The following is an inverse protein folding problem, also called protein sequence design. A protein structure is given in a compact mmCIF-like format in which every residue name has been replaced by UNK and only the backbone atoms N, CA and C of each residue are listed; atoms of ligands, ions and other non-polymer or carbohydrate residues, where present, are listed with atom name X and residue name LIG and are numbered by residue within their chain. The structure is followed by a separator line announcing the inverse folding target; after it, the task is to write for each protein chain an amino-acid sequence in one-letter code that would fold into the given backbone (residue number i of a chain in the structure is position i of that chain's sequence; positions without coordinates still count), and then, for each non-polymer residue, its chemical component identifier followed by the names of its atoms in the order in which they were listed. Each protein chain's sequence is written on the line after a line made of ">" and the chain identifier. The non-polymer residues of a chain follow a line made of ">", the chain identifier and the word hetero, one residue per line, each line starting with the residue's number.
data_IF_075164910841
#
_entry.id   IF_075164910841
#
_cell.length_a   1.000
_cell.length_b   1.000
_cell.length_c   1.000
_cell.angle_alpha   90.00
_cell.angle_beta   90.00
_cell.angle_gamma   90.00
#
_symmetry.space_group_name_H-M   'P 1'
#
loop_
_entity.id
_entity.type
_entity.pdbx_description
1 polymer ?
#
# COMPACT_ATOMS: atom_id res chain seq x y z
N UNK A 1 -4.40 14.75 -12.67
CA UNK A 1 -4.64 15.12 -11.11
C UNK A 1 -4.18 16.27 -10.57
N UNK A 2 -3.86 17.44 -11.68
CA UNK A 2 -3.07 18.75 -11.28
C UNK A 2 -4.30 19.34 -10.62
N UNK A 3 -3.11 20.30 -9.45
CA UNK A 3 -4.56 21.50 -8.83
C UNK A 3 -5.44 20.81 -7.99
N UNK A 4 -5.25 19.75 -7.49
CA UNK A 4 -6.59 19.30 -6.36
C UNK A 4 -6.28 19.79 -4.90
N UNK A 5 -6.91 20.45 -4.64
CA UNK A 5 -7.46 21.01 -3.28
C UNK A 5 -8.08 20.47 -2.33
N UNK A 6 -7.48 20.23 -0.80
CA UNK A 6 -8.74 19.98 -0.03
C UNK A 6 -9.20 20.91 0.08
N UNK A 7 -11.17 20.27 0.48
CA UNK A 7 -11.92 21.45 0.97
C UNK A 7 -12.22 22.13 2.38
N UNK A 8 -11.00 21.48 2.96
CA UNK A 8 -10.77 22.09 4.09
C UNK A 8 -9.44 22.62 4.43
N UNK A 9 -8.76 23.45 3.96
CA UNK A 9 -7.30 23.60 3.77
C UNK A 9 -6.86 24.15 5.74
N UNK A 10 -7.69 24.47 6.33
CA UNK A 10 -7.22 24.72 7.91
C UNK A 10 -6.87 23.49 8.58
N UNK A 11 -7.38 22.69 8.38
CA UNK A 11 -7.34 21.41 9.55
C UNK A 11 -6.19 20.94 9.75
N UNK A 12 -5.96 21.29 11.06
CA UNK A 12 -4.91 20.85 11.82
C UNK A 12 -4.70 19.22 12.25
N UNK A 13 -3.61 18.62 12.15
CA UNK A 13 -4.01 16.94 12.07
C UNK A 13 -2.88 16.67 13.14
N UNK A 14 -3.50 16.06 14.31
CA UNK A 14 -2.54 15.54 15.24
C UNK A 14 -2.19 13.82 14.90
N UNK A 15 -0.90 13.71 14.53
CA UNK A 15 -0.74 12.02 13.71
C UNK A 15 -0.24 11.57 14.47
N UNK A 16 -0.01 11.80 16.19
CA UNK A 16 -0.30 11.10 17.34
C UNK A 16 -1.36 10.13 17.05
N UNK A 17 -2.56 11.16 17.40
CA UNK A 17 -4.09 10.52 17.64
C UNK A 17 -4.77 9.84 16.10
N UNK A 18 -3.65 9.95 15.14
CA UNK A 18 -4.44 9.00 13.83
C UNK A 18 -3.66 7.22 14.15
N UNK A 19 -2.17 7.66 14.27
CA UNK A 19 -1.69 5.81 14.70
C UNK A 19 -2.39 5.35 15.46
N UNK A 20 -2.98 4.43 14.97
CA UNK A 20 -3.89 3.29 15.48
C UNK A 20 -3.07 1.95 15.52
N UNK A 21 -2.21 1.71 15.10
CA UNK A 21 -1.27 0.63 15.47
C UNK A 21 0.34 0.97 14.51
N UNK A 22 1.48 0.16 15.24
CA UNK A 22 2.82 0.02 14.76
C UNK A 22 2.85 -1.62 15.08
N UNK A 23 3.55 -2.32 13.89
CA UNK A 23 3.81 -3.44 13.88
C UNK A 23 5.48 -3.67 13.35
N UNK A 24 6.34 -4.53 13.53
CA UNK A 24 7.52 -4.77 13.13
C UNK A 24 7.66 -5.87 12.18
N UNK A 25 8.32 -5.49 11.28
CA UNK A 25 9.03 -6.90 10.68
C UNK A 25 10.16 -7.29 11.79
N UNK A 26 10.25 -8.24 12.03
CA UNK A 26 10.90 -8.68 13.40
C UNK A 26 12.43 -9.15 13.07
N UNK A 27 12.40 -9.45 11.38
CA UNK A 27 13.88 -10.20 10.74
C UNK A 27 14.74 -8.39 10.66
N UNK A 28 14.14 -7.40 10.38
CA UNK A 28 15.11 -6.24 9.82
C UNK A 28 14.60 -4.94 10.77
N UNK A 29 13.22 -5.13 12.03
CA UNK A 29 13.65 -4.26 12.59
C UNK A 29 12.32 -2.94 12.32
N UNK A 30 12.00 -3.31 10.45
CA UNK A 30 11.54 -1.96 10.03
C UNK A 30 10.27 -1.80 10.57
N UNK A 31 9.53 -1.07 10.67
CA UNK A 31 7.81 -0.72 11.24
C UNK A 31 7.23 -0.64 10.01
N UNK A 32 5.78 -0.92 10.49
CA UNK A 32 4.62 -0.82 9.35
C UNK A 32 3.62 -0.24 10.76
N UNK A 33 3.62 1.28 10.30
CA UNK A 33 2.37 2.21 10.49
C UNK A 33 1.18 2.13 10.01
N UNK A 34 -0.23 1.77 10.65
CA UNK A 34 -1.08 1.75 10.42
C UNK A 34 -2.06 3.33 10.98
N UNK A 35 -2.18 4.17 9.98
CA UNK A 35 -2.82 5.52 10.12
C UNK A 35 -4.58 5.70 9.90
N UNK A 36 -5.43 6.03 10.94
CA UNK A 36 -6.73 6.40 10.38
C UNK A 36 -7.40 7.70 10.94
N UNK A 37 -7.91 8.41 10.11
CA UNK A 37 -8.44 9.80 10.13
C UNK A 37 -7.63 11.13 9.72
N UNK A 38 -6.16 10.44 9.15
CA UNK A 38 -5.73 11.47 8.01
C UNK A 38 -5.99 12.31 7.09
N UNK A 39 -7.36 11.20 6.78
CA UNK A 39 -8.15 11.92 5.83
C UNK A 39 -10.02 12.23 6.16
N UNK A 40 -10.09 13.66 6.65
CA UNK A 40 -11.88 13.54 6.71
C UNK A 40 -12.84 13.01 5.29
N UNK A 41 -13.71 12.29 5.85
CA UNK A 41 -14.68 11.35 4.77
C UNK A 41 -15.01 12.74 3.55
N UNK A 42 -15.08 14.05 3.66
CA UNK A 42 -15.30 14.99 2.38
C UNK A 42 -14.11 14.62 1.42
N UNK A 43 -12.83 14.75 2.23
CA UNK A 43 -11.35 15.04 1.51
C UNK A 43 -11.57 13.64 0.67
N UNK A 44 -11.50 12.64 1.04
CA UNK A 44 -11.61 11.09 0.79
C UNK A 44 -12.30 10.59 -0.44
N UNK A 45 -13.63 11.38 -0.29
CA UNK A 45 -14.50 11.17 -1.46
C UNK A 45 -14.35 12.02 -3.07
N UNK A 46 -14.06 13.36 -2.47
CA UNK A 46 -13.23 14.37 -3.45
C UNK A 46 -12.17 13.39 -4.14
N UNK A 47 -11.28 12.92 -3.10
CA UNK A 47 -10.02 12.53 -4.15
C UNK A 47 -10.63 10.89 -4.99
N UNK A 48 -11.07 10.32 -4.42
CA UNK A 48 -11.96 8.93 -5.01
C UNK A 48 -12.53 9.40 -6.47
N UNK A 49 -13.45 10.50 -6.36
CA UNK A 49 -13.90 11.18 -7.73
C UNK A 49 -13.12 11.01 -8.68
N UNK A 50 -12.11 11.64 -7.87
CA UNK A 50 -11.01 12.18 -8.83
C UNK A 50 -10.18 11.06 -9.62
N UNK A 51 -9.79 10.68 -8.68
CA UNK A 51 -8.98 8.89 -9.22
C UNK A 51 -9.85 8.25 -10.04
N UNK A 52 -11.12 7.88 -9.97
CA UNK A 52 -11.82 7.41 -10.49
C UNK A 52 -12.17 6.76 -12.03
N UNK A 53 -12.36 8.62 -12.66
CA UNK A 53 -12.38 9.27 -13.77
C UNK A 53 -11.35 8.49 -15.18
N UNK A 54 -9.96 8.46 -14.45
CA UNK A 54 -9.13 7.66 -15.48
C UNK A 54 -9.71 6.43 -15.82
N UNK A 55 -10.04 5.69 -15.35
CA UNK A 55 -10.46 4.07 -14.95
C UNK A 55 -9.03 3.46 -15.59
N UNK A 56 -9.14 1.87 -14.95
CA UNK A 56 -7.77 0.84 -14.65
C UNK A 56 -7.37 0.37 -16.46
N UNK A 57 -6.27 0.31 -16.68
CA UNK A 57 -5.70 -0.58 -17.64
C UNK A 57 -5.63 -1.55 -16.86
N UNK A 58 -5.84 -3.00 -18.03
CA UNK A 58 -5.42 -4.33 -17.78
C UNK A 58 -4.00 -4.53 -18.13
N UNK A 59 -3.05 -4.78 -17.02
CA UNK A 59 -1.78 -5.27 -17.04
C UNK A 59 -2.13 -6.62 -17.50
N UNK A 60 -1.09 -7.08 -18.02
CA UNK A 60 -0.58 -8.40 -19.01
C UNK A 60 -0.51 -9.55 -17.28
N UNK A 61 -0.36 -10.84 -17.27
CA UNK A 61 -0.46 -11.63 -16.35
C UNK A 61 0.75 -12.27 -16.51
N UNK A 62 1.81 -12.06 -15.86
CA UNK A 62 2.89 -12.57 -15.46
C UNK A 62 3.30 -13.76 -14.91
N UNK A 63 3.17 -14.88 -16.13
CA UNK A 63 3.50 -16.39 -15.56
C UNK A 63 4.87 -16.45 -15.61
N UNK A 64 5.49 -15.59 -15.68
CA UNK A 64 7.04 -16.39 -15.69
C UNK A 64 7.51 -16.31 -14.28
N UNK A 65 8.92 -17.69 -13.99
CA UNK A 65 9.27 -17.83 -12.95
C UNK A 65 10.53 -16.94 -12.55
N UNK A 66 10.71 -15.71 -13.01
CA UNK A 66 11.37 -14.64 -12.43
C UNK A 66 10.04 -13.53 -11.60
N UNK A 67 10.28 -13.13 -10.36
CA UNK A 67 8.93 -12.54 -10.03
C UNK A 67 8.97 -11.08 -9.59
N UNK A 68 9.70 -10.27 -10.79
CA UNK A 68 9.67 -8.95 -11.11
C UNK A 68 8.48 -7.92 -11.19
N UNK A 69 7.52 -8.91 -10.61
CA UNK A 69 6.42 -7.66 -10.21
C UNK A 69 5.37 -8.15 -9.43
N UNK A 70 4.41 -7.49 -8.77
CA UNK A 70 3.65 -7.85 -8.02
C UNK A 70 2.05 -8.32 -8.88
N UNK A 71 1.81 -8.52 -10.32
CA UNK A 71 1.15 -9.46 -10.31
C UNK A 71 -0.63 -8.56 -10.46
N UNK A 72 -0.21 -6.99 -9.81
CA UNK A 72 -1.46 -6.46 -9.42
C UNK A 72 -2.41 -6.01 -11.82
N UNK A 73 -3.38 -6.80 -11.53
CA UNK A 73 -3.81 -6.74 -13.05
C UNK A 73 -4.63 -5.38 -13.56
N UNK A 74 -4.90 -5.13 -12.75
CA UNK A 74 -6.16 -3.78 -12.73
C UNK A 74 -5.47 -2.30 -12.09
N UNK A 75 -4.36 -1.63 -12.73
CA UNK A 75 -3.65 -0.61 -12.88
C UNK A 75 -4.05 1.01 -13.08
N UNK A 76 -3.92 1.86 -12.66
CA UNK A 76 -3.80 3.12 -13.43
C UNK A 76 -2.92 3.78 -12.56
N UNK A 77 -1.87 4.29 -13.36
CA UNK A 77 -0.94 5.21 -12.60
C UNK A 77 -0.87 6.78 -13.26
N UNK A 78 -0.36 7.48 -12.33
CA UNK A 78 -0.47 9.01 -12.63
C UNK A 78 0.80 9.70 -12.92
N UNK A 79 0.64 11.00 -13.08
CA UNK A 79 1.92 11.69 -13.70
C UNK A 79 2.14 12.18 -12.18
N UNK A 80 3.64 11.76 -11.59
CA UNK A 80 4.21 12.35 -10.52
C UNK A 80 4.37 14.06 -10.03
N UNK A 81 4.47 14.67 -11.30
CA UNK A 81 4.77 16.13 -10.96
C UNK A 81 3.41 16.27 -10.50
N UNK A 82 2.49 15.68 -11.60
CA UNK A 82 0.51 16.24 -11.27
C UNK A 82 0.44 15.76 -9.97
N UNK A 83 0.80 14.26 -9.54
CA UNK A 83 0.79 14.54 -7.30
C UNK A 83 0.93 15.20 -6.79
N UNK A 84 2.58 15.43 -7.41
CA UNK A 84 3.79 16.19 -6.34
C UNK A 84 3.00 17.60 -5.61
N UNK A 85 1.87 18.06 -7.03
CA UNK A 85 1.32 19.68 -7.45
C UNK A 85 0.18 19.58 -6.17
N UNK A 86 -0.38 18.27 -5.57
CA UNK A 86 -1.56 18.14 -5.07
C UNK A 86 -1.59 18.53 -3.53
N UNK A 87 -2.68 18.82 -3.33
CA UNK A 87 -2.80 18.64 -1.63
C UNK A 87 -2.83 17.52 -1.03
N UNK A 88 -3.03 16.75 -1.51
CA UNK A 88 -3.02 15.07 -1.30
C UNK A 88 -1.29 14.90 -0.98
N UNK A 89 -0.50 15.03 -1.50
CA UNK A 89 0.94 14.75 -0.91
C UNK A 89 1.68 15.73 -0.48
N UNK A 90 0.87 16.90 -0.07
CA UNK A 90 1.49 17.74 1.11
C UNK A 90 1.16 17.53 2.56
N UNK A 91 -0.59 16.49 2.60
CA UNK A 91 -0.45 15.76 3.47
C UNK A 91 0.31 14.75 3.51
N UNK A 92 0.25 13.96 2.92
CA UNK A 92 1.25 12.63 3.02
C UNK A 92 3.06 13.56 3.34
N UNK A 93 3.51 14.02 2.49
CA UNK A 93 4.65 14.35 2.90
C UNK A 93 4.63 14.52 4.84
N UNK A 94 3.89 15.09 5.55
CA UNK A 94 3.78 15.54 7.33
C UNK A 94 3.52 14.46 7.47
N UNK A 95 2.63 13.22 6.88
CA UNK A 95 2.77 12.04 7.77
C UNK A 95 4.67 11.29 7.39
N UNK A 96 4.81 11.29 6.37
CA UNK A 96 6.01 11.16 5.78
C UNK A 96 7.58 11.36 7.34
N UNK A 97 7.43 12.75 7.42
CA UNK A 97 7.91 13.47 8.71
C UNK A 97 7.43 12.92 10.01
N UNK A 98 6.27 12.99 10.29
CA UNK A 98 6.15 12.32 11.29
C UNK A 98 6.67 10.72 11.47
N UNK A 99 6.54 9.69 10.99
CA UNK A 99 7.22 8.41 10.81
C UNK A 99 8.67 8.07 10.75
N UNK A 100 8.78 9.11 10.04
CA UNK A 100 10.22 8.41 9.10
C UNK A 100 11.49 10.13 9.49
N UNK A 101 11.42 10.89 10.63
CA UNK A 101 11.71 12.00 11.45
C UNK A 101 12.50 12.91 10.12
N UNK A 102 12.01 13.01 9.17
CA UNK A 102 12.22 13.39 7.62
C UNK A 102 11.63 14.10 6.78
N UNK A 103 12.03 15.38 6.01
CA UNK A 103 10.92 16.06 5.20
C UNK A 103 11.02 16.06 3.64
N UNK A 104 12.24 15.39 3.48
CA UNK A 104 12.92 15.84 2.02
C UNK A 104 12.47 14.45 1.16
N UNK A 105 11.28 13.85 1.15
CA UNK A 105 10.99 12.71 0.64
C UNK A 105 10.15 13.66 -1.20
N UNK A 106 10.17 13.17 -2.07
CA UNK A 106 9.16 13.21 -3.17
C UNK A 106 8.84 11.78 -3.84
N UNK A 107 7.80 11.63 -4.43
CA UNK A 107 7.08 10.55 -5.00
C UNK A 107 7.65 10.29 -6.27
N UNK A 108 7.52 9.27 -6.34
CA UNK A 108 8.39 8.93 -7.92
C UNK A 108 7.36 7.87 -8.54
N UNK A 109 6.80 6.81 -8.02
CA UNK A 109 5.70 6.13 -8.49
C UNK A 109 4.35 6.47 -7.92
N UNK A 110 3.07 6.57 -8.60
CA UNK A 110 1.57 6.90 -8.16
C UNK A 110 0.84 6.15 -8.95
N UNK A 111 -0.19 4.85 -8.44
CA UNK A 111 -0.61 3.98 -8.86
C UNK A 111 -2.33 3.88 -7.75
N UNK A 112 -3.08 3.87 -8.68
CA UNK A 112 -4.41 3.08 -7.71
C UNK A 112 -4.47 1.70 -8.10
N UNK A 113 -4.76 0.43 -7.84
CA UNK A 113 -4.71 -0.33 -7.87
C UNK A 113 -6.07 -0.62 -7.46
N UNK A 114 -6.81 -1.79 -8.44
CA UNK A 114 -8.13 -2.79 -8.32
C UNK A 114 -7.86 -3.49 -8.39
N UNK A 115 -8.07 -4.11 -7.12
CA UNK A 115 -8.07 -5.81 -6.96
C UNK A 115 -9.47 -6.76 -6.78
N UNK A 116 -9.45 -7.28 -7.51
CA UNK A 116 -10.89 -7.94 -7.68
C UNK A 116 -10.56 -9.28 -7.27
N UNK A 117 -12.07 -10.06 -7.02
CA UNK A 117 -12.01 -11.62 -6.86
C UNK A 117 -11.21 -12.44 -7.69
N UNK A 118 -10.25 -13.50 -7.24
CA UNK A 118 -9.65 -14.23 -8.01
C UNK A 118 -8.31 -13.28 -8.75
N UNK A 119 -7.87 -12.18 -8.56
CA UNK A 119 -6.56 -11.70 -8.80
C UNK A 119 -5.29 -12.46 -8.10
N UNK A 120 -4.05 -12.79 -8.42
CA UNK A 120 -3.20 -13.77 -7.66
C UNK A 120 -1.94 -12.70 -7.75
N UNK A 121 -1.74 -11.82 -6.76
CA UNK A 121 -1.07 -10.60 -6.30
C UNK A 121 0.18 -11.56 -5.81
N UNK A 122 1.49 -11.19 -5.83
CA UNK A 122 2.60 -11.45 -5.67
C UNK A 122 3.20 -10.83 -4.40
N UNK A 123 4.02 -11.60 -3.88
CA UNK A 123 4.75 -10.96 -2.72
C UNK A 123 5.72 -10.48 -3.58
N UNK A 124 6.03 -9.33 -2.99
CA UNK A 124 6.98 -8.54 -3.30
C UNK A 124 7.87 -7.73 -2.45
N UNK A 125 9.28 -7.08 -2.20
CA UNK A 125 9.44 -5.70 -2.32
C UNK A 125 9.28 -4.84 -3.07
N UNK A 126 9.04 -3.64 -3.01
CA UNK A 126 8.75 -2.71 -3.64
C UNK A 126 10.30 -2.03 -4.04
N UNK A 127 11.09 -2.08 -3.46
CA UNK A 127 12.39 -1.56 -3.75
C UNK A 127 13.21 -2.52 -2.92
N UNK A 128 14.97 -2.70 -3.54
CA UNK A 128 15.90 -3.29 -3.08
C UNK A 128 16.52 -2.92 -1.78
N UNK A 129 17.01 -4.30 -1.30
CA UNK A 129 17.37 -3.89 0.69
C UNK A 129 18.03 -3.16 0.65
N UNK A 130 18.94 -2.21 -0.29
CA UNK A 130 19.48 -0.96 0.75
C UNK A 130 18.89 0.11 -0.15
N UNK A 131 17.88 0.11 -0.84
CA UNK A 131 17.42 1.32 -1.06
C UNK A 131 16.37 2.32 0.08
N UNK A 132 16.55 3.43 0.36
CA UNK A 132 15.62 3.87 1.60
C UNK A 132 14.46 4.37 0.86
N UNK A 133 13.37 4.41 1.06
CA UNK A 133 12.26 4.44 0.45
C UNK A 133 10.82 3.86 1.30
N UNK A 134 9.88 4.79 0.95
CA UNK A 134 8.76 4.61 1.62
C UNK A 134 7.26 4.01 0.66
N UNK A 135 6.48 3.18 1.40
CA UNK A 135 5.16 3.20 0.48
C UNK A 135 4.11 3.44 1.30
N UNK A 136 3.40 4.31 0.57
CA UNK A 136 1.92 4.80 1.31
C UNK A 136 0.24 4.13 0.82
N UNK A 137 0.11 3.25 1.19
CA UNK A 137 -0.66 2.60 0.77
C UNK A 137 -2.09 2.91 1.63
N UNK A 138 -3.10 3.79 0.60
CA UNK A 138 -4.28 4.53 0.67
C UNK A 138 -5.56 3.67 0.41
N UNK A 139 -6.30 3.07 0.96
CA UNK A 139 -7.69 2.03 1.30
C UNK A 139 -8.35 2.73 0.78
N UNK A 140 -8.89 3.29 -0.37
CA UNK A 140 -10.26 4.06 -1.19
C UNK A 140 -11.49 2.60 -1.21
N UNK A 141 -11.37 1.75 -0.76
CA UNK A 141 -12.60 0.62 -0.85
C UNK A 141 -13.71 1.28 0.20
N UNK A 142 -14.92 0.86 0.30
CA UNK A 142 -16.09 1.75 1.11
C UNK A 142 -16.92 -0.08 1.72
N UNK A 143 -17.21 0.07 2.17
CA UNK A 143 -17.98 -1.38 2.61
C UNK A 143 -17.58 -2.54 3.09
N UNK A 144 -16.52 -2.56 2.98
CA UNK A 144 -15.82 -3.97 2.97
C UNK A 144 -15.77 -4.31 4.63
N UNK A 145 -16.02 -5.48 5.02
CA UNK A 145 -15.73 -5.98 6.65
C UNK A 145 -14.65 -7.19 6.53
N UNK A 146 -14.01 -7.33 7.85
CA UNK A 146 -13.00 -8.39 7.92
C UNK A 146 -13.22 -9.60 6.79
N UNK A 147 -14.49 -9.59 6.95
CA UNK A 147 -14.86 -11.06 6.45
C UNK A 147 -14.70 -11.37 4.51
N UNK A 148 -14.70 -9.90 4.00
CA UNK A 148 -14.74 -9.92 2.94
C UNK A 148 -12.76 -9.80 2.35
N UNK A 149 -12.02 -10.36 2.99
CA UNK A 149 -10.82 -10.30 2.94
C UNK A 149 -9.90 -8.54 2.63
N UNK A 150 -9.08 -8.92 1.56
CA UNK A 150 -9.02 -7.78 0.79
C UNK A 150 -7.71 -7.57 1.94
N UNK A 151 -7.52 -7.54 2.95
CA UNK A 151 -6.04 -7.21 3.28
C UNK A 151 -4.95 -7.24 2.75
N UNK A 152 -3.45 -6.13 2.83
CA UNK A 152 -2.91 -6.10 2.68
C UNK A 152 -1.81 -7.35 3.77
N UNK A 153 -1.18 -8.34 3.27
CA UNK A 153 -0.17 -9.18 4.13
C UNK A 153 1.08 -8.32 4.29
N UNK A 154 1.92 -8.25 5.14
CA UNK A 154 3.45 -8.73 5.24
C UNK A 154 4.03 -9.48 5.77
N UNK A 155 4.81 -9.95 5.16
CA UNK A 155 5.68 -11.37 5.11
C UNK A 155 6.62 -11.79 5.48
N UNK A 156 7.73 -12.75 6.13
CA UNK A 156 8.94 -12.81 6.18
C UNK A 156 9.29 -13.88 5.51
N UNK A 157 10.36 -14.37 4.90
CA UNK A 157 10.73 -15.74 4.36
C UNK A 157 11.16 -16.22 5.58
N UNK A 158 10.71 -16.94 5.40
CA UNK A 158 11.36 -18.56 6.53
C UNK A 158 12.47 -19.75 5.92
N UNK A 159 13.75 -19.08 6.24
CA UNK A 159 14.50 -20.29 6.13
C UNK A 159 14.72 -21.24 5.64
N UNK A 160 14.73 -22.03 4.65
CA UNK A 160 14.68 -23.70 4.87
C UNK A 160 15.04 -24.58 5.34
N UNK A 161 13.98 -24.78 6.61
CA UNK A 161 14.24 -26.09 7.85
C UNK A 161 15.15 -27.58 7.00
N UNK A 162 15.19 -27.59 5.71
CA UNK A 162 15.01 -28.51 4.88
C UNK A 162 14.03 -30.10 5.39
N UNK A 163 13.10 -29.39 5.81
CA UNK A 163 11.66 -30.53 5.63
C UNK A 163 10.60 -29.60 4.42
N UNK A 164 11.17 -28.53 3.90
CA UNK A 164 10.50 -27.85 2.98
C UNK A 164 10.90 -27.63 1.63
N UNK A 165 12.53 -27.99 1.72
CA UNK A 165 13.35 -27.72 0.56
C UNK A 165 13.26 -28.95 -0.71
N UNK A 166 12.06 -29.86 -0.62
CA UNK A 166 11.37 -30.22 -1.50
C UNK A 166 10.69 -29.62 -2.90
N UNK A 167 10.12 -27.90 -2.66
CA UNK A 167 9.53 -27.61 -3.82
C UNK A 167 9.96 -26.91 -4.33
N UNK A 168 11.66 -26.95 -4.61
CA UNK A 168 12.14 -25.86 -5.53
C UNK A 168 11.66 -24.46 -5.51
N UNK A 169 12.10 -24.00 -6.91
CA UNK A 169 12.47 -22.45 -6.63
C UNK A 169 11.11 -22.16 -7.22
N UNK A 170 10.44 -21.36 -5.99
CA UNK A 170 8.78 -20.98 -6.29
C UNK A 170 7.89 -21.81 -4.77
N UNK A 171 8.98 -22.09 -3.96
CA UNK A 171 8.78 -22.72 -3.07
C UNK A 171 9.13 -22.44 -1.98
N UNK A 172 9.42 -21.30 -1.54
CA UNK A 172 9.92 -20.30 -0.50
C UNK A 172 8.45 -20.15 0.36
N UNK A 173 8.42 -20.58 1.50
CA UNK A 173 7.58 -20.77 2.84
C UNK A 173 7.97 -19.33 3.19
N UNK A 174 6.64 -18.45 3.44
CA UNK A 174 6.67 -17.33 3.61
C UNK A 174 5.45 -17.59 5.54
N UNK A 175 5.67 -16.36 6.62
CA UNK A 175 5.02 -16.39 7.56
C UNK A 175 4.23 -14.84 7.24
N UNK A 176 3.06 -14.75 7.58
CA UNK A 176 2.65 -13.65 7.76
C UNK A 176 2.75 -12.76 9.01
N UNK A 177 3.50 -11.43 9.43
CA UNK A 177 3.78 -10.98 10.38
C UNK A 177 2.93 -10.05 10.34
N UNK A 178 2.18 -9.33 9.97
CA UNK A 178 1.29 -8.60 9.90
C UNK A 178 -0.22 -8.29 8.91
N UNK A 179 -1.67 -8.50 9.10
CA UNK A 179 -2.33 -8.17 8.24
C UNK A 179 -2.96 -6.86 8.27
N UNK A 180 -3.64 -5.52 7.16
CA UNK A 180 -4.02 -5.06 7.60
C UNK A 180 -5.20 -4.66 6.83
N UNK A 181 -6.25 -5.06 7.37
CA UNK A 181 -7.79 -5.19 6.77
C UNK A 181 -7.86 -3.51 5.80
N UNK A 182 -8.19 -3.39 5.13
CA UNK A 182 -9.12 -2.10 4.23
C UNK A 182 -10.09 -1.60 4.98
N UNK A 183 -10.23 -0.31 5.11
CA UNK A 183 -10.96 0.22 5.95
C UNK A 183 -10.94 1.71 4.88
N UNK A 184 -11.89 2.27 4.32
CA UNK A 184 -11.73 3.53 3.96
C UNK A 184 -11.05 4.84 4.47
N UNK A 185 -10.45 5.10 3.87
CA UNK A 185 -9.13 6.39 4.63
C UNK A 185 -8.09 5.94 5.36
N UNK A 186 -8.59 4.22 5.80
CA UNK A 186 -6.98 3.79 6.39
C UNK A 186 -5.60 3.71 5.39
N UNK A 187 -4.89 4.36 6.25
CA UNK A 187 -2.94 4.78 5.51
C UNK A 187 -2.46 3.40 6.34
N UNK A 188 -1.52 2.79 5.15
CA UNK A 188 -0.63 1.73 5.81
C UNK A 188 0.85 2.65 5.18
N UNK A 189 1.80 2.59 6.26
CA UNK A 189 3.26 3.47 5.66
C UNK A 189 4.57 2.13 6.13
N UNK A 190 5.25 1.74 4.98
CA UNK A 190 6.14 1.05 5.41
C UNK A 190 7.07 1.45 4.58
N UNK A 191 8.56 0.29 4.72
CA UNK A 191 9.44 0.66 4.04
C UNK A 191 9.05 -0.12 2.49
N UNK A 192 9.94 0.07 1.67
CA UNK A 192 9.49 -0.90 0.64
C UNK A 192 10.08 -1.65 0.47
N UNK A 193 11.54 -2.03 1.15
CA UNK A 193 12.09 -3.24 1.34
C UNK A 193 11.50 -4.25 2.22
N UNK A 194 10.25 -4.69 2.50
CA UNK A 194 9.58 -4.92 3.60
C UNK A 194 8.14 -5.59 2.32
N UNK A 195 8.55 -7.36 2.72
CA UNK A 195 7.84 -8.27 1.93
C UNK A 195 6.54 -8.19 1.85
N UNK A 196 5.48 -8.05 0.76
CA UNK A 196 3.77 -7.79 1.12
C UNK A 196 3.30 -8.03 0.07
N UNK A 197 2.02 -8.78 0.16
CA UNK A 197 0.86 -8.74 -1.13
C UNK A 197 -0.42 -8.53 -0.20
N UNK A 198 -1.22 -7.66 -1.38
CA UNK A 198 -2.42 -7.50 -1.42
C UNK A 198 -3.39 -8.69 -1.55
N UNK A 199 -4.19 -9.57 -0.47
CA UNK A 199 -4.75 -10.45 -0.65
C UNK A 199 -6.17 -10.03 -1.29
N UNK A 200 -6.65 -11.03 -2.34
CA UNK A 200 -8.26 -10.68 -3.24
C UNK A 200 -9.37 -10.51 -2.27
N UNK A 201 -10.16 -9.56 -2.47
CA UNK A 201 -11.52 -9.75 -1.93
C UNK A 201 -12.00 -11.07 -2.30
N UNK A 202 -13.03 -11.90 -1.08
CA UNK A 202 -13.78 -12.65 -1.88
C UNK A 202 -14.68 -12.19 -2.87
N UNK A 203 -15.11 -13.40 -3.77
CA UNK A 203 -15.95 -13.56 -4.36
C UNK A 203 -17.66 -13.07 -5.00
N UNK A 204 -17.90 -12.19 -3.79
CA UNK A 204 -19.03 -10.94 -3.84
C UNK A 204 -18.52 -9.47 -4.53
N UNK A 205 -17.46 -9.57 -4.89
CA UNK A 205 -17.21 -7.74 -5.06
C UNK A 205 -16.25 -7.50 -6.35
#
# INVERSE_FOLDING_TARGET
>A
MRNFRFPDLHRVINYTDCLTRTTYDVTTNKPIHVLDGVFNAEELKSWKRLLFRKGANSNEWDSSIVEDGDNVRWLCLYDVDDFASSDMWKRLQDVLAFVSNETEWMPYDVAVNYLKSYDNTRIHPDAKEHEVEYTLLLYLSEGLTPNDYAETNWVVHQPDDGVHGYLGRGGEVFETIAAVAPKFGRLAVFRNNVEHSAHPPTVSY
#
